data_IF_454302604048
#
_entry.id   IF_454302604048
#
_cell.length_a   1.000
_cell.length_b   1.000
_cell.length_c   1.000
_cell.angle_alpha   90.00
_cell.angle_beta   90.00
_cell.angle_gamma   90.00
#
_symmetry.space_group_name_H-M   'P 1'
#
loop_
_entity.id
_entity.type
_entity.pdbx_description
1 polymer ?
#
# COMPACT_ATOMS: atom_id res chain seq x y z
N UNK A 1 20.77 -37.93 1.57
CA UNK A 1 20.23 -37.70 2.14
C UNK A 1 19.26 -36.83 1.56
N UNK A 2 18.03 -36.84 2.10
CA UNK A 2 16.69 -36.41 1.51
C UNK A 2 16.92 -35.28 2.21
N UNK A 3 16.89 -34.13 1.53
CA UNK A 3 16.84 -32.57 2.09
C UNK A 3 15.33 -32.60 2.78
N UNK A 4 15.15 -32.52 3.67
CA UNK A 4 13.75 -32.53 4.25
C UNK A 4 13.14 -31.08 3.45
N UNK A 5 12.34 -30.94 2.31
CA UNK A 5 11.50 -29.91 2.20
C UNK A 5 10.91 -29.73 3.68
N UNK A 6 10.83 -28.01 3.52
CA UNK A 6 10.30 -27.78 4.92
C UNK A 6 8.46 -27.96 4.36
N UNK A 7 7.98 -28.29 5.51
CA UNK A 7 6.02 -28.23 5.31
C UNK A 7 5.83 -27.07 5.61
N UNK A 8 5.29 -26.62 4.34
CA UNK A 8 4.65 -24.74 4.87
C UNK A 8 3.97 -25.02 6.31
N UNK A 9 4.13 -24.13 7.47
CA UNK A 9 3.82 -23.98 8.69
C UNK A 9 2.66 -23.31 8.22
N UNK A 10 1.35 -23.36 8.42
CA UNK A 10 0.09 -22.88 8.37
C UNK A 10 0.21 -21.39 8.99
N UNK A 11 0.72 -20.38 8.76
CA UNK A 11 0.42 -19.29 9.44
C UNK A 11 -0.75 -18.52 9.26
N UNK A 12 -0.88 -17.35 10.53
CA UNK A 12 -2.10 -17.20 9.97
C UNK A 12 -1.68 -15.36 10.15
N UNK A 13 -2.47 -14.59 9.22
CA UNK A 13 -1.70 -13.60 9.37
C UNK A 13 -3.26 -12.32 8.99
N UNK A 14 -2.95 -11.28 9.83
CA UNK A 14 -4.29 -10.40 10.00
C UNK A 14 -4.17 -9.48 8.73
N UNK A 15 -5.19 -9.08 8.16
CA UNK A 15 -5.33 -8.08 7.07
C UNK A 15 -5.61 -6.85 7.57
N UNK A 16 -5.35 -5.69 6.06
CA UNK A 16 -6.08 -4.76 6.81
C UNK A 16 -7.21 -3.81 6.16
N UNK A 17 -8.33 -3.17 6.40
CA UNK A 17 -8.99 -2.52 5.52
C UNK A 17 -9.98 -3.87 6.11
N UNK A 18 -10.20 -4.10 7.25
CA UNK A 18 -11.35 -5.21 7.86
C UNK A 18 -11.95 -6.39 6.71
N UNK A 19 -10.31 -6.86 6.52
CA UNK A 19 -10.14 -8.24 5.16
C UNK A 19 -10.58 -9.42 6.21
N UNK A 20 -10.09 -9.29 7.30
CA UNK A 20 -10.42 -10.34 8.33
C UNK A 20 -8.64 -10.58 8.89
N UNK A 21 -8.60 -12.20 8.94
CA UNK A 21 -7.59 -13.09 8.46
C UNK A 21 -7.31 -14.18 7.96
N UNK A 22 -6.19 -13.91 7.12
CA UNK A 22 -6.04 -15.44 6.63
C UNK A 22 -4.84 -16.36 6.86
N UNK A 23 -5.54 -17.22 6.75
CA UNK A 23 -4.66 -18.66 7.00
C UNK A 23 -3.70 -19.29 5.37
N UNK A 24 -3.14 -18.82 5.58
CA UNK A 24 -1.53 -19.57 4.18
C UNK A 24 -0.22 -20.48 4.21
N UNK A 25 -0.26 -21.22 3.17
CA UNK A 25 0.78 -21.62 2.68
C UNK A 25 1.20 -21.81 1.60
N UNK A 26 2.30 -20.43 1.24
CA UNK A 26 2.48 -19.92 0.08
C UNK A 26 3.49 -20.58 -0.73
N UNK A 27 2.84 -20.63 -2.35
CA UNK A 27 3.95 -21.39 -2.90
C UNK A 27 4.94 -20.22 -3.33
N UNK A 28 6.25 -20.81 -4.15
CA UNK A 28 7.36 -19.88 -4.35
C UNK A 28 7.14 -18.92 -5.04
N UNK A 29 5.82 -18.70 -6.16
CA UNK A 29 5.86 -17.42 -7.05
C UNK A 29 4.55 -16.55 -6.18
N UNK A 30 3.80 -16.80 -5.55
CA UNK A 30 3.48 -15.99 -4.05
C UNK A 30 4.27 -15.37 -3.04
N UNK A 31 4.95 -16.17 -2.22
CA UNK A 31 6.38 -15.56 -1.81
C UNK A 31 7.44 -14.39 -2.54
N UNK A 32 7.71 -14.98 -3.82
CA UNK A 32 7.91 -13.96 -4.80
C UNK A 32 7.61 -12.56 -4.77
N UNK A 33 6.25 -12.49 -5.35
CA UNK A 33 5.22 -11.52 -5.57
C UNK A 33 5.03 -10.90 -4.11
N UNK A 34 4.93 -11.34 -2.86
CA UNK A 34 4.59 -10.75 -1.84
C UNK A 34 6.48 -9.77 -1.42
N UNK A 35 7.02 -10.67 -1.50
CA UNK A 35 9.03 -9.86 -1.41
C UNK A 35 8.81 -8.46 -2.33
N UNK A 36 8.11 -8.51 -3.41
CA UNK A 36 8.46 -7.50 -4.45
C UNK A 36 7.14 -6.35 -3.89
N UNK A 37 6.53 -6.73 -3.55
CA UNK A 37 5.52 -5.36 -2.93
C UNK A 37 5.93 -4.79 -1.66
N UNK A 38 6.40 -6.28 -0.89
CA UNK A 38 6.94 -5.59 0.76
C UNK A 38 8.13 -4.86 0.85
N UNK A 39 9.15 -4.83 -0.55
CA UNK A 39 10.21 -3.98 -0.65
C UNK A 39 9.85 -2.36 -1.02
N UNK A 40 8.92 -2.45 -2.36
CA UNK A 40 8.30 -1.63 -2.36
C UNK A 40 7.74 -0.18 -1.70
N UNK A 41 6.90 -1.63 -0.41
CA UNK A 41 6.00 -0.36 0.98
C UNK A 41 7.24 -0.05 1.47
N UNK A 42 8.08 -1.26 2.12
CA UNK A 42 8.95 -0.63 3.19
C UNK A 42 9.68 0.55 3.35
N UNK A 43 10.13 1.06 1.92
CA UNK A 43 11.09 1.74 1.59
C UNK A 43 10.44 2.89 0.84
N UNK A 44 8.92 3.22 1.02
CA UNK A 44 8.92 4.45 0.64
C UNK A 44 7.83 5.56 1.99
N UNK A 45 8.44 6.57 1.88
CA UNK A 45 7.59 7.23 2.88
C UNK A 45 6.25 7.01 3.05
N UNK A 46 5.43 6.85 2.16
CA UNK A 46 4.22 6.51 2.39
C UNK A 46 3.40 5.95 3.77
N UNK A 47 4.46 4.68 3.75
CA UNK A 47 3.80 4.23 5.16
C UNK A 47 4.69 4.86 6.98
N UNK A 48 5.57 5.92 6.79
CA UNK A 48 6.21 6.40 7.73
C UNK A 48 5.13 6.96 7.92
N UNK A 49 4.66 7.77 9.30
CA UNK A 49 4.03 9.30 9.86
C UNK A 49 4.76 10.20 9.18
N UNK A 50 4.14 11.21 8.04
CA UNK A 50 4.12 12.17 8.18
C UNK A 50 4.01 13.09 8.93
N UNK A 51 4.90 14.18 9.43
CA UNK A 51 4.56 15.02 10.98
C UNK A 51 3.64 15.86 10.03
N UNK A 52 2.37 17.10 10.70
CA UNK A 52 1.51 17.53 10.55
C UNK A 52 2.33 18.74 9.66
N UNK A 53 2.79 19.03 8.13
CA UNK A 53 3.22 20.06 7.66
C UNK A 53 4.32 19.81 7.23
N UNK A 54 4.81 18.53 7.32
CA UNK A 54 5.77 18.00 6.87
C UNK A 54 5.43 17.50 5.27
N UNK A 55 6.19 17.24 4.40
CA UNK A 55 5.62 16.72 2.56
C UNK A 55 5.10 17.95 2.27
N UNK A 56 4.29 17.28 0.94
CA UNK A 56 3.22 18.06 -0.14
C UNK A 56 2.35 16.49 -0.05
N UNK A 57 1.05 16.84 0.09
CA UNK A 57 -0.18 16.28 -0.33
C UNK A 57 -0.12 15.70 -1.35
N UNK A 58 0.38 16.28 -2.83
CA UNK A 58 0.79 15.99 -3.95
C UNK A 58 1.63 14.94 -3.94
N UNK A 59 2.74 14.75 -3.50
CA UNK A 59 3.98 13.86 -3.43
C UNK A 59 2.93 12.93 -2.67
N UNK A 60 2.28 12.94 -1.44
CA UNK A 60 1.92 11.46 -0.78
C UNK A 60 1.10 10.78 -1.88
N UNK A 61 -0.10 11.82 -2.80
CA UNK A 61 -0.98 11.40 -3.50
C UNK A 61 -0.29 10.30 -4.61
N UNK A 62 0.91 11.26 -5.32
CA UNK A 62 1.62 10.20 -6.10
C UNK A 62 2.33 9.36 -5.68
N UNK A 63 2.81 9.14 -4.65
CA UNK A 63 3.55 7.79 -3.83
C UNK A 63 2.40 6.74 -3.86
N UNK A 64 0.66 6.94 -3.08
CA UNK A 64 0.24 6.22 -3.27
C UNK A 64 -0.38 5.23 -4.25
N UNK A 65 -0.33 6.71 -5.90
CA UNK A 65 -0.95 6.06 -6.55
C UNK A 65 0.48 5.10 -7.27
N UNK A 66 1.72 5.47 -7.48
CA UNK A 66 2.96 4.75 -7.85
C UNK A 66 2.61 3.08 -6.95
N UNK A 67 2.16 2.94 -5.89
CA UNK A 67 1.73 1.75 -5.17
C UNK A 67 1.15 1.05 -6.12
N UNK A 68 0.07 1.48 -6.10
CA UNK A 68 -1.54 0.79 -7.48
C UNK A 68 -0.64 0.28 -9.27
N UNK A 69 0.23 1.16 -9.37
CA UNK A 69 0.87 0.91 -10.10
C UNK A 69 2.04 -0.87 -10.09
N UNK A 70 2.54 -0.54 -9.26
CA UNK A 70 3.77 -1.50 -8.93
C UNK A 70 3.04 -2.76 -8.79
N UNK A 71 1.58 -3.02 -7.61
CA UNK A 71 1.39 -3.94 -7.65
C UNK A 71 0.88 -4.49 -8.64
N UNK A 72 -0.13 -3.85 -9.71
CA UNK A 72 -0.43 -4.12 -10.84
C UNK A 72 0.80 -4.96 -11.92
N UNK A 73 1.73 -4.36 -11.82
CA UNK A 73 2.73 -4.65 -12.81
C UNK A 73 3.59 -6.19 -12.00
N UNK A 74 3.71 -6.43 -10.34
CA UNK A 74 3.71 -7.36 -9.85
C UNK A 74 2.95 -8.76 -10.58
N UNK A 75 1.64 -8.33 -9.86
CA UNK A 75 0.57 -9.27 -9.89
C UNK A 75 0.84 -9.92 -11.98
N UNK A 76 0.84 -8.43 -12.60
CA UNK A 76 0.64 -8.74 -14.21
C UNK A 76 2.11 -10.09 -14.55
N UNK A 77 3.13 -9.54 -13.92
CA UNK A 77 4.74 -10.61 -14.10
C UNK A 77 4.27 -11.94 -13.57
N UNK A 78 3.69 -12.24 -12.47
CA UNK A 78 3.52 -12.79 -11.72
C UNK A 78 2.76 -14.30 -12.23
N UNK A 79 1.79 -13.42 -13.44
CA UNK A 79 0.49 -14.23 -13.66
C UNK A 79 -0.85 -14.60 -12.73
N UNK A 80 -1.74 -15.66 -13.64
CA UNK A 80 -2.84 -15.46 -12.83
C UNK A 80 -2.82 -17.01 -11.74
N UNK A 81 -1.77 -17.40 -11.29
CA UNK A 81 -0.93 -18.44 -10.09
C UNK A 81 -0.71 -17.78 -9.15
N UNK A 82 -0.68 -16.23 -8.82
CA UNK A 82 -0.47 -16.00 -8.04
C UNK A 82 -2.05 -15.81 -7.22
N UNK A 83 -3.14 -15.67 -7.95
CA UNK A 83 -4.53 -15.26 -7.70
C UNK A 83 -5.13 -16.56 -7.65
N UNK A 84 -4.41 -17.88 -7.18
CA UNK A 84 -5.34 -19.25 -7.16
C UNK A 84 -6.61 -19.14 -6.35
N UNK A 85 -7.15 -18.69 -5.02
CA UNK A 85 -8.19 -18.17 -4.36
C UNK A 85 -8.35 -16.63 -3.69
N UNK A 86 -9.15 -17.04 -2.98
CA UNK A 86 -9.56 -15.62 -1.91
C UNK A 86 -8.53 -15.32 -1.32
N UNK A 87 -7.51 -15.98 -0.61
CA UNK A 87 -6.75 -16.47 0.26
C UNK A 87 -5.23 -16.59 -0.36
N UNK A 88 -5.15 -16.34 -1.72
CA UNK A 88 -3.85 -15.82 -2.46
C UNK A 88 -3.09 -13.84 -1.99
N UNK A 89 -1.82 -14.45 -1.92
CA UNK A 89 -1.47 -13.30 -2.08
C UNK A 89 -1.76 -12.23 -2.93
N UNK A 90 -1.79 -12.60 -4.57
CA UNK A 90 -2.47 -11.55 -5.49
C UNK A 90 -3.90 -11.47 -5.33
N UNK A 91 -5.10 -12.21 -4.60
CA UNK A 91 -6.34 -11.58 -4.42
C UNK A 91 -6.20 -10.75 -3.16
N UNK A 92 -5.66 -11.01 -2.54
CA UNK A 92 -5.33 -9.73 -1.43
C UNK A 92 -4.83 -8.18 -1.87
N UNK A 93 -4.05 -8.28 -2.36
CA UNK A 93 -2.99 -7.28 -2.99
C UNK A 93 -4.34 -6.20 -3.78
N UNK A 94 -5.06 -7.50 -4.38
CA UNK A 94 -6.34 -6.36 -5.36
C UNK A 94 -6.84 -6.03 -4.71
N UNK A 95 -7.58 -6.58 -3.41
CA UNK A 95 -8.28 -6.48 -2.19
C UNK A 95 -7.95 -4.92 -1.72
N UNK A 96 -6.41 -4.69 -0.93
CA UNK A 96 -6.04 -3.58 -0.31
C UNK A 96 -5.94 -2.42 -1.12
N UNK A 97 -6.02 -2.57 -3.01
CA UNK A 97 -5.80 -1.39 -3.93
C UNK A 97 -7.41 -1.20 -4.12
N UNK A 98 -8.65 -1.92 -3.94
CA UNK A 98 -9.61 -1.69 -4.32
C UNK A 98 -10.61 -1.39 -3.05
N UNK A 99 -10.38 -1.72 -1.88
CA UNK A 99 -10.90 -1.32 -0.75
C UNK A 99 -10.00 -0.15 0.04
N UNK A 100 -8.79 -0.26 0.08
CA UNK A 100 -8.19 1.35 0.50
C UNK A 100 -7.43 2.05 -0.16
N UNK A 101 -7.08 1.92 -0.93
CA UNK A 101 -5.95 2.91 -1.81
C UNK A 101 -6.57 3.72 -2.59
N UNK A 102 -7.29 2.90 -3.52
CA UNK A 102 -8.55 3.25 -4.62
C UNK A 102 -9.67 4.60 -3.76
N UNK A 103 -10.00 3.73 -3.30
CA UNK A 103 -11.13 5.18 -2.18
C UNK A 103 -10.59 6.32 -1.57
N UNK A 104 -9.59 6.22 -1.43
CA UNK A 104 -8.44 7.74 -0.74
C UNK A 104 -8.17 8.10 -1.96
N UNK A 105 -7.20 7.70 -3.26
CA UNK A 105 -6.92 8.60 -4.13
C UNK A 105 -8.09 9.00 -4.62
N UNK A 106 -9.56 8.44 -4.70
CA UNK A 106 -10.24 9.15 -5.62
C UNK A 106 -11.32 9.99 -4.78
N UNK A 107 -11.24 10.07 -3.79
CA UNK A 107 -11.34 11.07 -2.60
C UNK A 107 -10.46 12.59 -2.78
N UNK A 108 -9.32 12.50 -2.72
CA UNK A 108 -8.49 13.21 -2.56
C UNK A 108 -7.97 13.94 -4.06
N UNK A 109 -7.54 13.18 -4.55
CA UNK A 109 -6.87 13.48 -5.86
C UNK A 109 -7.87 14.85 -6.84
N UNK A 110 -9.46 14.69 -6.88
CA UNK A 110 -9.97 15.55 -7.51
C UNK A 110 -10.12 16.77 -6.09
N UNK A 111 -9.90 17.27 -5.02
CA UNK A 111 -9.92 18.11 -4.19
C UNK A 111 -9.04 18.41 -4.40
N UNK A 112 -7.52 18.18 -4.55
CA UNK A 112 -6.07 19.00 -4.43
C UNK A 112 -6.26 19.49 -6.01
N UNK A 113 -6.06 18.83 -6.87
CA UNK A 113 -6.44 19.21 -8.65
C UNK A 113 -7.45 20.40 -8.59
N UNK A 114 -8.59 20.69 -8.16
CA UNK A 114 -9.52 21.52 -8.19
C UNK A 114 -8.62 22.55 -7.47
N UNK A 115 -8.19 22.57 -6.07
CA UNK A 115 -7.77 23.84 -5.54
C UNK A 115 -6.39 24.21 -6.26
N UNK A 116 -5.47 23.41 -6.61
CA UNK A 116 -4.45 24.02 -7.85
C UNK A 116 -4.42 24.52 -8.96
N UNK A 117 -5.89 24.30 -9.18
CA UNK A 117 -6.43 25.04 -10.16
C UNK A 117 -6.50 26.58 -10.55
N UNK A 118 -7.12 26.39 -9.07
CA UNK A 118 -7.49 28.41 -8.76
C UNK A 118 -6.10 28.93 -8.12
N UNK A 119 -4.76 28.11 -8.33
CA UNK A 119 -3.51 29.05 -7.90
C UNK A 119 -3.19 29.93 -8.75
N UNK A 120 -2.98 31.27 -8.12
CA UNK A 120 -2.64 32.74 -8.87
C UNK A 120 -0.72 32.26 -9.65
N UNK A 121 -0.77 33.12 -10.61
CA UNK A 121 0.20 32.82 -11.16
C UNK A 121 1.71 33.29 -10.45
N UNK A 122 1.16 34.54 -9.51
CA UNK A 122 2.60 34.51 -8.87
C UNK A 122 2.61 34.28 -7.46
N UNK A 123 1.99 32.90 -7.16
CA UNK A 123 2.43 32.36 -5.85
C UNK A 123 3.27 31.00 -6.38
N UNK A 124 4.30 30.06 -5.68
CA UNK A 124 4.44 29.28 -5.60
C UNK A 124 3.52 27.98 -5.39
N UNK A 125 3.81 26.68 -5.81
CA UNK A 125 3.13 26.17 -5.72
C UNK A 125 3.02 25.10 -4.39
N UNK A 126 3.88 25.55 -3.61
CA UNK A 126 4.53 25.09 -2.38
C UNK A 126 3.65 25.43 -1.27
N UNK A 127 4.09 26.71 -1.58
CA UNK A 127 3.30 27.91 -0.61
C UNK A 127 1.50 28.02 -0.84
N UNK A 128 0.95 27.85 -1.69
CA UNK A 128 -0.31 27.40 -1.95
C UNK A 128 -0.96 26.56 -1.70
N UNK A 129 -0.25 25.40 -1.72
CA UNK A 129 -0.36 23.91 -1.00
C UNK A 129 -0.81 23.77 0.13
N UNK A 130 0.22 24.94 1.04
CA UNK A 130 0.20 25.22 2.33
C UNK A 130 -1.00 26.02 2.91
N UNK A 131 -1.51 26.87 2.20
CA UNK A 131 -3.01 27.47 2.42
C UNK A 131 -4.19 26.44 1.94
N UNK A 132 -4.05 25.49 1.66
CA UNK A 132 -5.35 24.28 1.60
C UNK A 132 -6.01 24.29 2.96
N UNK A 133 -7.18 24.43 3.11
CA UNK A 133 -7.94 24.48 4.10
C UNK A 133 -8.31 23.08 4.23
N UNK A 134 -8.37 22.18 3.28
CA UNK A 134 -8.87 20.59 3.71
C UNK A 134 -7.49 19.81 4.24
N UNK A 135 -6.32 20.51 4.39
CA UNK A 135 -4.83 19.49 4.73
C UNK A 135 -5.19 19.07 5.69
N UNK A 136 -5.75 19.64 6.89
CA UNK A 136 -5.85 18.69 8.23
C UNK A 136 -6.35 17.07 7.91
N UNK A 137 -7.87 17.38 7.45
CA UNK A 137 -8.41 16.27 6.79
C UNK A 137 -7.80 15.46 5.77
N UNK A 138 -7.02 15.18 4.96
CA UNK A 138 -6.15 14.79 4.20
C UNK A 138 -5.23 14.36 4.88
N UNK A 139 -4.52 14.77 6.16
CA UNK A 139 -3.13 13.84 6.90
C UNK A 139 -3.90 13.52 7.68
N UNK A 140 -5.22 13.48 8.71
CA UNK A 140 -5.82 12.55 9.49
C UNK A 140 -6.13 11.00 8.66
N UNK A 141 -7.00 11.56 7.05
CA UNK A 141 -7.25 10.05 6.63
C UNK A 141 -5.80 9.50 6.39
N UNK A 142 -4.97 10.12 6.26
CA UNK A 142 -3.91 9.96 5.48
C UNK A 142 -3.10 8.55 6.55
N UNK A 143 -2.66 9.11 8.20
CA UNK A 143 -2.61 8.49 9.13
C UNK A 143 -3.25 7.48 9.54
N UNK A 144 -4.72 6.88 8.98
CA UNK A 144 -5.78 5.97 9.37
C UNK A 144 -5.13 4.65 8.45
N UNK A 145 -4.81 5.23 6.85
CA UNK A 145 -4.43 5.04 5.65
C UNK A 145 -3.06 4.16 5.96
N UNK A 146 -1.94 4.65 6.27
CA UNK A 146 -0.70 4.47 6.76
C UNK A 146 -1.10 3.03 7.85
N UNK A 147 -2.00 3.34 8.82
CA UNK A 147 -2.03 2.07 9.87
C UNK A 147 -2.09 0.68 9.35
N UNK A 148 -3.14 1.14 8.41
CA UNK A 148 -4.11 -0.10 7.36
C UNK A 148 -2.87 -0.62 6.76
N UNK A 149 -1.93 0.77 5.71
CA UNK A 149 -0.64 -0.41 5.20
C UNK A 149 0.34 -0.70 5.99
N UNK A 150 0.44 -0.68 7.40
CA UNK A 150 1.46 -1.33 8.07
C UNK A 150 0.92 -2.65 8.75
N UNK A 151 -0.24 -2.79 8.48
CA UNK A 151 -0.93 -4.22 8.83
C UNK A 151 -0.85 -5.17 7.65
N UNK A 152 -0.95 -4.08 6.58
CA UNK A 152 -0.27 -5.11 4.63
C UNK A 152 0.95 -5.31 4.91
N UNK A 153 2.36 -4.35 5.16
CA UNK A 153 3.44 -4.58 4.97
C UNK A 153 3.92 -5.84 5.98
N UNK A 154 3.77 -5.78 7.61
CA UNK A 154 3.64 -6.96 7.99
C UNK A 154 3.33 -8.50 7.33
N UNK A 155 1.79 -8.09 6.94
CA UNK A 155 1.60 -9.34 6.32
C UNK A 155 2.08 -10.24 5.38
N UNK A 156 2.87 -9.12 3.98
CA UNK A 156 3.44 -9.21 3.15
C UNK A 156 5.01 -10.04 3.86
N UNK A 157 5.67 -9.23 5.08
CA UNK A 157 6.86 -9.58 5.30
C UNK A 157 6.97 -11.12 5.66
N UNK A 158 5.71 -11.56 6.34
CA UNK A 158 5.51 -13.04 6.95
C UNK A 158 5.23 -13.97 5.77
N UNK A 159 4.41 -13.45 4.95
CA UNK A 159 4.26 -14.24 3.96
C UNK A 159 5.42 -14.70 3.16
N UNK A 160 6.25 -13.13 2.72
CA UNK A 160 7.76 -13.35 2.13
C UNK A 160 8.71 -14.45 2.89
N UNK A 161 8.83 -14.87 4.12
CA UNK A 161 9.48 -15.55 4.52
C UNK A 161 10.58 -14.49 5.18
N UNK A 162 10.38 -13.40 5.55
CA UNK A 162 11.11 -11.85 5.87
C UNK A 162 11.25 -12.00 7.56
N UNK A 163 12.49 -12.59 8.09
CA UNK A 163 12.19 -12.65 9.80
C UNK A 163 12.00 -10.70 10.04
N UNK A 164 10.82 -10.99 11.23
CA UNK A 164 10.53 -9.48 12.11
C UNK A 164 11.06 -10.19 13.17
N UNK A 165 12.14 -9.98 13.84
CA UNK A 165 12.42 -9.34 15.10
C UNK A 165 11.63 -8.87 15.72
#
# INVERSE_FOLDING_TARGET
MIKDKVKATKLTVGLPFNLGQLEFEPDEVEQQAAWEIYVELATRVTITPLSQGEGRVREALESLYKIVQITRDVLRKAGPSVAKGSNSVGSVAIEVVVKGIRPFLTKWHPLLLKYEQDKPDDLDSIDYERKWSESEYFYGDLGDLQEQMNIYLNALAIIAGVKTD
#
